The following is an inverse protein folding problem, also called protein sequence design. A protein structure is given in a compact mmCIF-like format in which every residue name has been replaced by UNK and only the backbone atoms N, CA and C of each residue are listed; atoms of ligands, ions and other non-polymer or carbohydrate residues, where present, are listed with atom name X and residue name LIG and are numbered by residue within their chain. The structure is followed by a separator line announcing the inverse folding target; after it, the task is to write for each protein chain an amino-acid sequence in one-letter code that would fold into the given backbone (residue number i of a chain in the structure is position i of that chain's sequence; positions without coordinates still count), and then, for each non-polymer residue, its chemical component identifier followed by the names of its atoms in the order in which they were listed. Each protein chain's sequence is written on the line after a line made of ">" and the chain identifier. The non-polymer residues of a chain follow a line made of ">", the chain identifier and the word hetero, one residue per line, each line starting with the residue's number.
data_IF_772351413105
#
_entry.id   IF_772351413105
#
_cell.length_a   1.000
_cell.length_b   1.000
_cell.length_c   1.000
_cell.angle_alpha   90.00
_cell.angle_beta   90.00
_cell.angle_gamma   90.00
#
_symmetry.space_group_name_H-M   'P 1'
#
loop_
_entity.id
_entity.type
_entity.pdbx_description
1 polymer ?
#
# COMPACT_ATOMS: atom_id res chain seq x y z
N UNK A 1 -20.95 0.19 -11.82
CA UNK A 1 -21.25 0.69 -13.01
C UNK A 1 -21.65 -0.18 -14.29
N UNK A 2 -21.05 -1.45 -14.35
CA UNK A 2 -21.17 -2.80 -15.39
C UNK A 2 -23.06 -3.23 -15.27
N UNK A 3 -23.35 -3.50 -14.42
CA UNK A 3 -24.97 -3.68 -13.86
C UNK A 3 -25.48 -2.24 -14.36
N UNK A 4 -25.46 -1.23 -13.59
CA UNK A 4 -26.06 0.12 -13.90
C UNK A 4 -26.42 -0.12 -15.11
N UNK A 5 -25.45 0.51 -16.23
CA UNK A 5 -25.17 0.83 -17.58
C UNK A 5 -25.69 -0.70 -18.58
N UNK A 6 -26.09 -1.81 -17.62
CA UNK A 6 -26.08 -2.76 -18.80
C UNK A 6 -24.84 -3.32 -19.67
N UNK A 7 -23.44 -3.24 -18.74
CA UNK A 7 -22.59 -3.29 -20.08
C UNK A 7 -22.23 -4.76 -20.05
N UNK A 8 -21.66 -5.69 -21.26
CA UNK A 8 -21.09 -6.79 -21.90
C UNK A 8 -20.29 -7.04 -21.25
N UNK A 9 -19.68 -8.29 -20.70
CA UNK A 9 -18.55 -8.84 -20.97
C UNK A 9 -17.63 -8.52 -21.60
N UNK A 10 -18.05 -8.13 -23.13
CA UNK A 10 -17.24 -8.45 -24.03
C UNK A 10 -16.67 -6.93 -23.83
N UNK A 11 -17.29 -5.69 -23.16
CA UNK A 11 -16.93 -4.28 -23.29
C UNK A 11 -15.60 -3.78 -22.60
N UNK A 12 -14.76 -3.95 -22.95
CA UNK A 12 -12.85 -4.44 -22.42
C UNK A 12 -12.81 -2.83 -22.34
N UNK A 13 -13.50 -1.45 -22.94
CA UNK A 13 -13.31 -0.28 -23.13
C UNK A 13 -13.45 0.10 -21.37
N UNK A 14 -14.39 -0.43 -21.65
CA UNK A 14 -15.77 0.32 -20.91
C UNK A 14 -15.15 -0.53 -18.67
N UNK A 15 -14.98 -1.94 -19.18
CA UNK A 15 -14.73 -2.87 -17.78
C UNK A 15 -12.98 -2.30 -17.83
N UNK A 16 -12.23 -1.50 -18.34
CA UNK A 16 -11.04 -1.45 -18.29
C UNK A 16 -10.78 -0.07 -17.57
N UNK A 17 -11.64 1.29 -18.05
CA UNK A 17 -12.16 2.18 -17.27
C UNK A 17 -12.66 2.15 -15.25
N UNK A 18 -13.99 0.78 -15.54
CA UNK A 18 -14.37 0.69 -14.18
C UNK A 18 -13.23 0.28 -13.30
N UNK A 19 -12.51 -0.78 -14.13
CA UNK A 19 -11.12 -1.09 -13.00
C UNK A 19 -10.01 -0.39 -12.34
N UNK A 20 -9.91 0.76 -13.22
CA UNK A 20 -9.22 1.80 -12.65
C UNK A 20 -10.02 2.83 -11.65
N UNK A 21 -11.05 2.76 -12.11
CA UNK A 21 -12.08 3.67 -11.16
C UNK A 21 -12.05 3.00 -9.73
N UNK A 22 -12.25 1.79 -9.98
CA UNK A 22 -12.26 0.87 -8.52
C UNK A 22 -11.03 1.52 -7.72
N UNK A 23 -9.63 1.02 -8.57
CA UNK A 23 -8.22 0.84 -8.06
C UNK A 23 -8.16 2.71 -7.22
N UNK A 24 -8.65 3.33 -7.80
CA UNK A 24 -8.45 4.66 -7.12
C UNK A 24 -9.25 4.66 -5.90
N UNK A 25 -10.33 3.98 -5.39
CA UNK A 25 -11.08 3.95 -4.54
C UNK A 25 -11.55 3.09 -3.10
N UNK A 26 -10.57 2.39 -3.59
CA UNK A 26 -10.24 1.05 -2.88
C UNK A 26 -9.57 1.28 -1.22
N UNK A 27 -8.52 2.03 -1.32
CA UNK A 27 -7.23 2.17 -0.73
C UNK A 27 -7.68 3.08 0.20
N UNK A 28 -8.97 3.04 1.05
CA UNK A 28 -9.46 4.18 1.51
C UNK A 28 -9.47 5.48 1.33
N UNK A 29 -8.19 6.44 2.31
CA UNK A 29 -8.30 7.73 1.74
C UNK A 29 -7.03 8.03 1.07
N UNK A 30 -6.26 7.25 0.67
CA UNK A 30 -5.44 7.60 -0.10
C UNK A 30 -4.96 8.73 -1.39
N UNK A 31 -6.63 8.46 -2.15
CA UNK A 31 -6.77 8.78 -3.81
C UNK A 31 -7.05 10.48 -2.83
N UNK A 32 -7.83 10.65 -1.95
CA UNK A 32 -7.68 12.07 -0.74
C UNK A 32 -6.64 12.77 -0.14
N UNK A 33 -5.38 11.79 -0.14
CA UNK A 33 -4.46 12.11 0.93
C UNK A 33 -3.69 11.80 1.41
N UNK A 34 -4.85 10.65 2.34
CA UNK A 34 -4.46 9.73 3.24
C UNK A 34 -2.91 9.06 3.60
N UNK A 35 -2.24 8.85 2.08
CA UNK A 35 -1.17 8.17 2.07
C UNK A 35 0.15 8.87 0.98
N UNK A 36 -0.41 10.32 0.54
CA UNK A 36 0.24 10.99 -0.38
C UNK A 36 1.98 11.68 0.57
N UNK A 37 3.21 11.91 -0.44
CA UNK A 37 4.26 12.01 0.01
C UNK A 37 4.37 13.74 0.13
N UNK A 38 3.23 14.50 -0.80
CA UNK A 38 3.20 16.13 -0.45
C UNK A 38 2.04 16.75 0.60
N UNK A 39 1.91 15.66 1.87
CA UNK A 39 0.89 16.34 2.92
C UNK A 39 1.46 16.98 3.24
N UNK A 40 2.22 17.78 3.34
CA UNK A 40 2.90 19.34 3.85
C UNK A 40 1.73 20.27 3.46
N UNK A 41 1.77 20.00 1.96
CA UNK A 41 0.91 21.20 1.18
C UNK A 41 -0.79 21.47 1.46
N UNK A 42 -0.86 20.22 2.09
CA UNK A 42 -2.31 20.03 2.28
C UNK A 42 -3.44 21.05 3.31
N UNK A 43 -4.99 21.32 2.88
CA UNK A 43 -5.77 21.53 3.91
C UNK A 43 -6.31 20.84 5.48
N UNK A 44 -5.78 20.75 6.05
CA UNK A 44 -6.57 20.26 6.87
C UNK A 44 -5.69 18.66 7.05
N UNK A 45 -6.49 17.59 7.48
CA UNK A 45 -5.39 15.86 7.46
C UNK A 45 -6.35 15.57 8.84
N UNK A 46 -7.06 15.96 9.53
CA UNK A 46 -7.71 14.70 10.34
C UNK A 46 -9.01 14.39 10.19
N UNK A 47 -10.09 15.13 9.64
CA UNK A 47 -11.10 14.26 9.45
C UNK A 47 -11.72 13.96 7.70
N UNK A 48 -10.16 13.02 7.19
CA UNK A 48 -10.26 12.39 6.18
C UNK A 48 -11.17 12.15 5.16
N UNK A 49 -11.70 12.66 3.93
CA UNK A 49 -12.93 12.26 3.39
C UNK A 49 -12.22 11.38 2.56
N UNK A 50 -13.77 9.98 2.39
CA UNK A 50 -13.28 9.40 1.56
C UNK A 50 -13.60 9.26 0.13
N UNK A 51 -13.52 8.65 -0.78
CA UNK A 51 -13.07 9.07 -2.30
C UNK A 51 -14.36 8.55 -3.05
N UNK A 52 -14.96 8.85 -3.98
CA UNK A 52 -15.80 8.96 -4.98
C UNK A 52 -15.68 9.25 -6.39
N UNK A 53 -16.24 7.61 -7.20
CA UNK A 53 -16.03 7.46 -8.47
C UNK A 53 -17.06 8.10 -8.99
N UNK A 54 -17.46 8.64 -9.68
CA UNK A 54 -18.47 9.16 -10.59
C UNK A 54 -18.26 8.44 -12.22
N UNK A 55 -18.69 7.25 -12.47
CA UNK A 55 -18.43 6.50 -13.18
C UNK A 55 -19.90 6.93 -14.53
N UNK A 56 -19.40 7.59 -15.76
CA UNK A 56 -20.21 7.43 -16.72
C UNK A 56 -20.59 6.19 -17.83
N UNK A 57 -21.76 6.58 -18.61
CA UNK A 57 -22.08 5.29 -19.75
C UNK A 57 -21.12 4.75 -20.37
N UNK A 58 -20.01 5.63 -20.60
CA UNK A 58 -18.93 5.19 -21.71
C UNK A 58 -17.83 4.62 -20.98
N UNK A 59 -17.88 4.70 -19.35
CA UNK A 59 -16.80 4.55 -18.70
C UNK A 59 -15.72 5.30 -18.42
N UNK A 60 -15.74 6.58 -18.67
CA UNK A 60 -14.73 7.73 -18.23
C UNK A 60 -15.72 8.13 -16.99
N UNK A 61 -14.38 8.89 -16.06
CA UNK A 61 -15.34 9.16 -15.05
C UNK A 61 -14.60 9.97 -14.24
N UNK A 62 -15.24 10.65 -13.07
CA UNK A 62 -14.81 11.77 -12.42
C UNK A 62 -14.08 11.27 -11.04
N UNK A 63 -13.32 11.54 -10.34
CA UNK A 63 -12.96 10.80 -9.01
C UNK A 63 -13.20 12.43 -8.16
N UNK A 64 -14.18 12.01 -7.09
CA UNK A 64 -14.07 13.26 -6.13
C UNK A 64 -13.97 12.53 -4.41
N UNK A 65 -14.16 13.59 -3.63
CA UNK A 65 -14.85 12.79 -1.91
C UNK A 65 -15.91 14.04 -1.60
N UNK A 66 -15.78 12.55 -0.52
CA UNK A 66 -17.16 13.19 0.64
C UNK A 66 -17.30 14.88 0.88
N UNK A 67 -18.47 15.29 0.92
CA UNK A 67 -18.00 17.06 1.22
C UNK A 67 -18.07 17.26 2.26
N UNK A 68 -17.21 18.27 2.57
CA UNK A 68 -17.34 18.78 4.46
C UNK A 68 -16.03 18.10 4.96
N UNK A 69 -15.54 17.35 4.38
CA UNK A 69 -14.17 16.56 5.19
C UNK A 69 -12.84 17.07 4.64
N UNK A 70 -12.10 16.72 5.54
CA UNK A 70 -10.56 17.75 4.64
C UNK A 70 -9.88 16.12 4.01
N UNK A 71 -8.96 16.79 3.42
CA UNK A 71 -8.43 16.56 2.30
C UNK A 71 -8.55 16.82 1.27
N UNK A 72 -7.80 16.34 -0.09
CA UNK A 72 -7.86 17.21 -1.71
C UNK A 72 -7.90 15.79 -2.57
N UNK A 73 -8.38 16.27 -4.10
CA UNK A 73 -8.50 15.75 -4.62
C UNK A 73 -7.97 16.22 -5.81
N UNK A 74 -6.34 15.66 -5.97
CA UNK A 74 -5.70 16.12 -7.41
C UNK A 74 -5.41 15.61 -8.34
N UNK A 75 -4.78 15.71 -9.56
CA UNK A 75 -4.45 14.86 -10.47
C UNK A 75 -3.11 14.37 -9.98
N UNK A 76 -2.20 15.12 -9.10
CA UNK A 76 -1.00 14.43 -8.17
C UNK A 76 -1.46 13.18 -7.33
N UNK A 77 -2.55 13.10 -6.03
CA UNK A 77 -3.41 12.71 -5.38
C UNK A 77 -3.33 11.06 -6.43
N UNK A 78 -4.56 11.18 -7.61
CA UNK A 78 -4.91 9.98 -8.40
C UNK A 78 -3.88 9.78 -9.20
N UNK A 79 -2.65 9.67 -9.50
CA UNK A 79 -1.34 9.25 -10.20
C UNK A 79 -0.52 8.93 -8.76
N UNK A 80 -0.38 9.23 -7.90
CA UNK A 80 -0.05 8.41 -6.78
C UNK A 80 -0.50 7.24 -6.19
N UNK A 81 -1.92 7.43 -5.78
CA UNK A 81 -2.88 5.99 -5.81
C UNK A 81 -2.96 5.14 -6.79
N UNK A 82 -2.93 5.69 -7.76
CA UNK A 82 -2.64 4.83 -9.44
C UNK A 82 -1.16 3.97 -9.01
N UNK A 83 -0.40 4.76 -8.83
CA UNK A 83 1.25 3.69 -9.18
C UNK A 83 1.56 3.33 -7.83
N UNK A 84 0.75 3.13 -6.64
CA UNK A 84 1.11 2.78 -5.94
C UNK A 84 1.38 1.06 -5.94
N UNK A 85 -0.05 0.19 -6.48
CA UNK A 85 -0.16 -1.10 -7.04
C UNK A 85 0.45 -1.43 -8.36
N UNK A 86 0.97 -0.84 -9.00
CA UNK A 86 0.93 -1.38 -10.78
C UNK A 86 2.46 -1.44 -10.87
N UNK A 87 2.85 -2.11 -11.46
CA UNK A 87 3.80 -3.18 -12.14
C UNK A 87 4.44 -3.11 -13.70
N UNK A 88 3.53 -1.69 -14.26
CA UNK A 88 4.13 -1.62 -15.67
C UNK A 88 2.51 -0.75 -16.19
N UNK A 89 2.98 -0.76 -17.68
CA UNK A 89 1.35 -0.46 -18.12
C UNK A 89 0.69 -1.08 -18.55
N UNK A 90 0.60 -2.28 -18.44
CA UNK A 90 -0.94 -3.46 -18.41
C UNK A 90 -0.70 -3.79 -16.84
N UNK A 91 -2.51 -3.58 -16.55
CA UNK A 91 -3.05 -3.98 -15.55
C UNK A 91 -3.69 -4.85 -15.72
N UNK A 92 -3.62 -6.28 -15.18
CA UNK A 92 -4.22 -7.40 -15.52
C UNK A 92 -5.18 -7.43 -14.51
N UNK A 93 -6.33 -7.74 -15.08
CA UNK A 93 -7.55 -7.69 -14.32
C UNK A 93 -8.05 -9.14 -14.95
N UNK A 94 -9.00 -10.09 -14.24
CA UNK A 94 -9.77 -11.39 -14.31
C UNK A 94 -10.56 -11.05 -15.55
N UNK A 95 -11.39 -9.66 -15.92
CA UNK A 95 -12.36 -9.66 -17.06
C UNK A 95 -11.43 -8.64 -17.66
N UNK A 96 -10.37 -8.02 -17.57
CA UNK A 96 -10.32 -7.16 -18.59
C UNK A 96 -8.39 -7.13 -18.42
N UNK A 97 -7.71 -6.73 -19.21
CA UNK A 97 -6.51 -5.93 -19.00
C UNK A 97 -6.36 -4.52 -19.09
N UNK A 98 -6.26 -3.53 -18.35
CA UNK A 98 -5.98 -2.08 -18.22
C UNK A 98 -4.47 -1.70 -19.08
N UNK A 99 -4.68 -0.89 -20.13
CA UNK A 99 -3.15 -0.33 -20.56
C UNK A 99 -3.63 1.08 -20.15
N UNK A 100 -2.29 1.48 -19.81
CA UNK A 100 -2.13 3.07 -18.76
C UNK A 100 -1.50 3.67 -19.19
N UNK A 101 -0.55 3.43 -20.28
CA UNK A 101 0.46 4.35 -20.97
C UNK A 101 0.13 5.76 -21.92
N UNK A 102 -1.45 5.63 -22.45
CA UNK A 102 -2.22 6.79 -22.81
C UNK A 102 -3.09 7.32 -21.96
N UNK A 103 -3.42 6.94 -20.79
CA UNK A 103 -3.85 7.64 -19.60
C UNK A 103 -4.12 8.83 -19.26
N UNK A 104 -5.31 9.84 -19.26
CA UNK A 104 -5.36 11.03 -18.83
C UNK A 104 -5.94 11.08 -17.91
N UNK A 105 -5.43 12.21 -16.80
CA UNK A 105 -5.98 12.91 -15.74
C UNK A 105 -6.21 14.05 -15.47
N UNK A 106 -7.09 14.70 -15.63
CA UNK A 106 -7.05 16.43 -16.08
C UNK A 106 -7.83 16.82 -14.68
N UNK A 107 -7.15 17.85 -14.63
CA UNK A 107 -8.15 18.52 -13.25
C UNK A 107 -9.72 19.30 -13.83
N UNK A 108 -10.82 18.61 -13.08
CA UNK A 108 -12.20 19.06 -13.85
C UNK A 108 -12.65 20.06 -12.69
N UNK A 109 -12.14 20.48 -11.64
CA UNK A 109 -12.81 21.43 -10.69
C UNK A 109 -11.97 21.32 -9.72
N UNK A 110 -12.86 21.98 -8.52
CA UNK A 110 -12.14 21.39 -6.76
C UNK A 110 -12.56 20.67 -6.42
N UNK A 111 -11.59 19.34 -5.91
CA UNK A 111 -11.54 18.19 -5.43
C UNK A 111 -12.19 17.78 -6.77
N UNK A 112 -11.86 17.54 -7.64
CA UNK A 112 -12.47 16.97 -8.65
C UNK A 112 -11.47 16.78 -10.19
N UNK A 113 -11.24 15.02 -10.55
CA UNK A 113 -10.19 14.68 -11.19
C UNK A 113 -10.80 14.07 -12.20
N UNK A 114 -11.11 14.49 -13.72
CA UNK A 114 -11.27 14.05 -14.78
C UNK A 114 -10.60 12.77 -15.15
N UNK A 115 -10.71 11.37 -15.14
CA UNK A 115 -9.83 10.46 -15.85
C UNK A 115 -10.48 9.59 -16.99
N UNK A 116 -9.62 9.27 -17.83
CA UNK A 116 -10.30 8.96 -19.72
C UNK A 116 -8.71 8.28 -19.98
N UNK A 117 -9.64 7.93 -21.22
CA UNK A 117 -8.05 7.25 -22.26
C UNK A 117 -7.11 6.32 -22.01
N UNK A 118 -7.80 5.41 -21.20
CA UNK A 118 -7.35 4.37 -20.29
C UNK A 118 -7.60 3.32 -21.90
N UNK A 119 -6.52 2.29 -22.31
CA UNK A 119 -6.52 1.41 -23.11
C UNK A 119 -7.01 0.24 -22.55
N UNK A 120 -7.38 -0.54 -23.57
CA UNK A 120 -8.12 -2.16 -22.90
C UNK A 120 -7.53 -2.92 -23.95
N UNK A 121 -7.40 -4.58 -23.13
CA UNK A 121 -7.37 -5.62 -24.51
C UNK A 121 -8.13 -6.93 -23.14
N UNK A 122 -8.14 -7.96 -24.24
CA UNK A 122 -9.08 -9.16 -23.48
C UNK A 122 -8.05 -9.51 -22.58
N UNK A 123 -8.83 -10.02 -21.28
CA UNK A 123 -8.55 -10.57 -20.25
C UNK A 123 -7.14 -11.83 -20.08
N UNK A 124 -6.56 -11.73 -19.34
CA UNK A 124 -5.31 -12.91 -19.56
C UNK A 124 -6.04 -14.37 -19.63
N UNK A 125 -5.44 -15.38 -20.40
CA UNK A 125 -5.61 -16.53 -20.11
C UNK A 125 -5.81 -16.84 -18.56
N UNK A 126 -5.09 -16.90 -18.05
CA UNK A 126 -4.76 -17.15 -16.62
C UNK A 126 -5.10 -16.07 -15.70
N UNK A 127 -5.90 -16.70 -14.59
CA UNK A 127 -6.94 -15.68 -13.80
C UNK A 127 -5.38 -16.01 -12.42
N UNK A 128 -4.96 -14.87 -11.79
CA UNK A 128 -4.53 -14.91 -10.62
C UNK A 128 -5.22 -15.24 -9.34
N UNK A 129 -5.16 -15.81 -8.08
CA UNK A 129 -5.91 -16.55 -7.21
C UNK A 129 -5.29 -15.99 -5.76
N UNK A 130 -5.51 -15.64 -4.80
CA UNK A 130 -5.62 -15.44 -3.60
C UNK A 130 -5.81 -16.46 -3.04
N UNK A 131 -4.85 -17.70 -2.30
CA UNK A 131 -5.04 -18.44 -1.12
C UNK A 131 -4.66 -18.13 -0.10
N UNK A 132 -5.31 -18.14 0.67
CA UNK A 132 -5.11 -17.99 2.53
C UNK A 132 -4.67 -18.92 3.17
N UNK A 133 -3.75 -19.78 3.61
CA UNK A 133 -4.22 -20.32 4.59
C UNK A 133 -3.01 -20.24 5.75
N UNK A 134 -3.22 -21.46 6.57
CA UNK A 134 -1.94 -21.65 7.96
C UNK A 134 -0.79 -21.98 7.40
N UNK A 135 -0.14 -20.96 7.36
CA UNK A 135 1.74 -20.86 7.16
C UNK A 135 2.61 -21.86 8.01
N UNK A 136 1.85 -21.47 9.11
CA UNK A 136 2.71 -21.88 10.66
C UNK A 136 2.68 -20.72 11.34
N UNK A 137 3.58 -20.97 12.31
CA UNK A 137 3.77 -19.66 13.41
C UNK A 137 4.80 -18.35 13.65
N UNK A 138 4.46 -17.75 14.04
CA UNK A 138 5.40 -16.05 13.92
C UNK A 138 5.38 -15.42 15.38
N UNK A 139 6.25 -14.95 15.74
CA UNK A 139 6.76 -14.37 16.50
C UNK A 139 7.82 -13.26 16.83
N UNK A 140 7.78 -12.55 17.62
CA UNK A 140 8.00 -10.78 17.53
C UNK A 140 8.45 -10.53 19.04
N UNK A 141 9.49 -10.37 19.15
CA UNK A 141 10.50 -9.43 20.60
C UNK A 141 11.05 -8.29 20.17
N UNK A 142 11.28 -7.36 21.13
CA UNK A 142 11.87 -5.93 20.84
C UNK A 142 12.72 -5.97 22.06
N UNK A 143 13.68 -5.69 21.63
CA UNK A 143 14.80 -5.05 22.35
C UNK A 143 14.80 -3.66 22.18
N UNK A 144 14.96 -2.67 23.60
CA UNK A 144 15.63 -1.41 23.16
C UNK A 144 16.56 -1.17 23.55
N UNK A 145 17.58 -0.74 22.49
CA UNK A 145 19.21 -0.54 22.74
C UNK A 145 19.32 0.83 22.49
N UNK A 146 19.53 1.15 24.09
CA UNK A 146 20.18 2.72 24.43
C UNK A 146 21.47 2.67 23.88
N UNK A 147 22.17 4.13 23.87
CA UNK A 147 23.70 4.65 23.21
C UNK A 147 24.39 4.51 21.70
N UNK A 148 25.15 4.79 21.99
CA UNK A 148 25.63 5.22 20.70
C UNK A 148 26.21 3.87 19.67
N UNK A 149 26.56 3.21 20.68
CA UNK A 149 26.87 1.97 19.94
C UNK A 149 25.69 0.95 19.72
N UNK A 150 25.01 1.67 19.12
CA UNK A 150 23.29 0.73 18.85
C UNK A 150 23.99 -0.77 18.13
N UNK A 151 24.74 -0.47 16.94
CA UNK A 151 24.92 -1.81 15.85
C UNK A 151 25.71 -2.69 16.63
N UNK A 152 26.46 -2.41 16.95
CA UNK A 152 27.84 -3.02 18.20
C UNK A 152 26.77 -3.80 19.23
N UNK A 153 25.93 -3.09 19.65
CA UNK A 153 25.10 -4.12 20.81
C UNK A 153 24.04 -4.76 20.09
N UNK A 154 23.38 -4.45 19.09
CA UNK A 154 22.70 -5.48 18.36
C UNK A 154 23.46 -6.54 18.27
N UNK A 155 24.54 -6.71 17.77
CA UNK A 155 25.39 -7.41 16.83
C UNK A 155 25.80 -8.84 18.53
N UNK A 156 25.95 -8.24 19.44
CA UNK A 156 26.14 -8.90 20.39
C UNK A 156 24.86 -9.35 21.37
N UNK A 157 23.63 -8.98 21.15
CA UNK A 157 22.54 -9.63 21.78
C UNK A 157 22.43 -10.71 20.51
N UNK A 158 22.14 -10.54 18.93
CA UNK A 158 21.60 -11.62 18.35
C UNK A 158 22.79 -13.02 18.83
N UNK A 159 24.27 -12.38 18.28
CA UNK A 159 24.79 -13.49 18.92
C UNK A 159 24.37 -14.38 20.20
N UNK A 160 24.05 -13.78 21.09
CA UNK A 160 23.62 -14.61 22.52
C UNK A 160 22.37 -14.96 22.42
N UNK A 161 21.22 -14.66 21.89
CA UNK A 161 20.27 -15.08 21.45
C UNK A 161 20.61 -16.44 19.83
N UNK A 162 21.11 -16.40 19.38
CA UNK A 162 21.45 -17.40 18.57
C UNK A 162 22.38 -18.53 19.18
N UNK A 163 22.93 -18.57 19.54
CA UNK A 163 23.71 -19.17 21.01
C UNK A 163 22.68 -20.41 21.70
N UNK A 164 21.56 -19.69 22.07
CA UNK A 164 20.59 -20.07 23.09
C UNK A 164 19.39 -20.57 22.45
N UNK A 165 19.60 -20.31 21.06
CA UNK A 165 17.61 -20.53 20.17
C UNK A 165 19.13 -21.88 19.30
N UNK A 166 18.02 -23.12 19.02
CA UNK A 166 18.59 -23.98 18.46
C UNK A 166 17.84 -23.36 17.08
N UNK A 167 18.50 -23.04 15.45
CA UNK A 167 18.16 -22.33 14.67
C UNK A 167 17.25 -23.14 13.59
N UNK A 168 18.07 -24.68 13.38
CA UNK A 168 17.36 -25.43 12.60
C UNK A 168 15.63 -25.47 13.10
N UNK A 169 14.91 -24.83 13.48
CA UNK A 169 13.88 -25.26 14.31
C UNK A 169 13.08 -23.86 13.52
N UNK A 170 13.63 -23.07 12.78
CA UNK A 170 13.44 -21.90 12.34
C UNK A 170 13.12 -21.98 10.82
N UNK A 171 12.04 -20.90 9.89
CA UNK A 171 12.80 -21.05 8.88
C UNK A 171 12.86 -19.79 8.20
N UNK A 172 12.51 -18.72 8.97
CA UNK A 172 12.99 -17.35 9.28
C UNK A 172 13.13 -17.03 10.94
N UNK A 173 14.39 -16.36 10.65
CA UNK A 173 15.08 -16.17 11.88
C UNK A 173 15.84 -14.25 11.60
N UNK A 174 15.23 -13.41 11.72
CA UNK A 174 15.84 -12.16 11.60
C UNK A 174 15.99 -11.08 12.72
N UNK A 175 17.59 -10.65 12.51
CA UNK A 175 17.49 -9.13 13.82
C UNK A 175 17.44 -8.10 12.78
N UNK A 176 17.05 -6.99 13.51
CA UNK A 176 16.80 -6.07 12.61
C UNK A 176 16.58 -4.69 14.06
N UNK A 177 17.20 -3.56 13.48
CA UNK A 177 17.59 -2.30 14.29
C UNK A 177 16.77 -1.43 13.19
N UNK A 178 15.72 -0.79 14.02
CA UNK A 178 14.82 0.31 13.58
C UNK A 178 15.27 1.65 14.40
N UNK A 179 15.41 2.73 13.36
CA UNK A 179 16.00 4.50 14.36
C UNK A 179 17.14 3.89 13.99
N UNK A 180 17.56 4.77 14.52
CA UNK A 180 19.66 5.15 15.15
C UNK A 180 19.62 6.37 15.72
N UNK A 181 20.60 5.88 16.84
CA UNK A 181 20.94 6.96 17.87
C UNK A 181 21.31 7.95 17.41
N UNK A 182 21.15 9.22 16.96
CA UNK A 182 22.29 10.98 16.94
C UNK A 182 23.45 10.97 17.62
N UNK A 183 24.56 11.38 16.67
CA UNK A 183 26.02 11.65 17.46
C UNK A 183 25.78 12.10 19.05
N UNK A 184 24.71 13.25 19.25
CA UNK A 184 25.03 13.92 20.40
C UNK A 184 23.24 13.75 21.18
N UNK A 185 22.69 12.99 22.00
CA UNK A 185 21.56 12.62 21.85
C UNK A 185 21.32 13.84 23.23
N UNK A 186 19.90 14.41 23.22
CA UNK A 186 19.39 15.43 24.41
C UNK A 186 18.92 14.51 25.64
N UNK A 187 18.39 13.41 25.38
CA UNK A 187 17.90 12.26 26.53
C UNK A 187 18.07 11.21 26.40
N UNK A 188 17.66 9.78 27.05
CA UNK A 188 17.56 8.62 26.17
C UNK A 188 16.73 8.03 25.42
N UNK A 189 15.43 8.45 25.59
CA UNK A 189 14.60 7.91 24.30
C UNK A 189 15.33 8.44 23.22
N UNK A 190 15.73 9.48 22.89
CA UNK A 190 16.37 9.89 21.42
C UNK A 190 17.53 9.07 21.27
N UNK A 191 18.27 8.33 22.13
CA UNK A 191 19.48 7.65 22.74
C UNK A 191 19.18 6.30 22.10
N UNK A 192 18.12 5.60 22.22
CA UNK A 192 17.44 4.46 21.96
C UNK A 192 16.79 4.03 20.54
N UNK A 193 16.80 2.79 20.13
CA UNK A 193 16.86 1.93 18.85
C UNK A 193 15.93 0.64 19.33
N UNK A 194 14.74 0.46 18.25
CA UNK A 194 14.51 -0.58 18.48
C UNK A 194 15.61 -1.97 17.44
N UNK A 195 15.27 -2.92 18.43
CA UNK A 195 16.17 -4.04 17.87
C UNK A 195 14.90 -5.24 17.60
N UNK A 196 14.47 -5.48 16.58
CA UNK A 196 13.35 -6.04 16.35
C UNK A 196 13.56 -7.51 15.87
N UNK A 197 13.55 -8.52 16.87
CA UNK A 197 13.87 -10.00 16.45
C UNK A 197 12.46 -10.60 16.29
N UNK A 198 12.33 -10.97 14.61
CA UNK A 198 11.39 -11.67 13.86
C UNK A 198 11.60 -12.92 13.90
N UNK A 199 10.77 -14.16 14.38
CA UNK A 199 10.95 -15.62 14.13
C UNK A 199 9.48 -16.28 13.51
N UNK A 200 9.75 -17.10 12.39
CA UNK A 200 8.43 -18.30 12.14
C UNK A 200 9.47 -19.31 12.04
N UNK A 201 8.24 -20.31 12.48
CA UNK A 201 8.34 -21.86 12.57
C UNK A 201 7.31 -22.73 12.25
N UNK A 202 7.55 -23.49 12.00
CA UNK A 202 6.47 -24.12 11.69
C UNK A 202 5.68 -24.71 12.83
N UNK A 203 6.20 -25.09 14.09
CA UNK A 203 5.33 -25.52 15.18
C UNK A 203 5.31 -24.41 16.20
N UNK A 204 4.35 -24.07 17.17
CA UNK A 204 4.26 -22.86 17.88
C UNK A 204 5.46 -23.24 18.84
N UNK A 205 5.53 -24.47 19.39
CA UNK A 205 6.09 -24.67 20.20
C UNK A 205 7.54 -24.47 20.23
N UNK A 206 7.93 -24.34 19.12
CA UNK A 206 9.67 -23.65 18.13
C UNK A 206 9.76 -22.13 18.95
N UNK A 207 8.69 -21.51 19.29
CA UNK A 207 8.47 -19.93 19.28
C UNK A 207 8.11 -19.40 20.60
N UNK A 208 7.93 -20.37 21.75
CA UNK A 208 7.88 -20.23 23.29
C UNK A 208 9.28 -20.64 24.35
#
# INVERSE_FOLDING_TARGET
>A
AAYHYGWDRNDYSKLAHALVAGHLIECSTYVTEGNFSGFKSLPGGVDMGFPIAEVEASGEFVVTMQSGKDGMVTVDTCKAQLLYEIQGPYYYNSDVVAILDTIKMVQAGHNKVHVSNIGSTRPPATTKVGITSLGGYQAEAHYYICGLDVEEKAAMVERQIRHLLDESKYHCLKFRVHGRCPDNPSNQDTATADLRIFAQAREESALS
#
